data_IF_446649363176
#
_entry.id   IF_446649363176
#
_cell.length_a   1.000
_cell.length_b   1.000
_cell.length_c   1.000
_cell.angle_alpha   90.00
_cell.angle_beta   90.00
_cell.angle_gamma   90.00
#
_symmetry.space_group_name_H-M   'P 1'
#
loop_
_entity.id
_entity.type
_entity.pdbx_description
1 polymer ?
#
# COMPACT_ATOMS: atom_id res chain seq x y z
N UNK A 1 -12.11 -16.47 9.24
CA UNK A 1 -12.21 -14.76 9.38
C UNK A 1 -11.01 -14.14 9.50
N UNK A 2 -10.61 -13.60 8.51
CA UNK A 2 -8.94 -13.26 8.43
C UNK A 2 -9.11 -11.89 9.46
N UNK A 3 -8.10 -12.28 10.78
CA UNK A 3 -8.38 -10.98 11.83
C UNK A 3 -6.83 -9.88 11.52
N UNK A 4 -7.92 -8.84 11.70
CA UNK A 4 -7.31 -7.39 10.91
C UNK A 4 -5.97 -7.46 11.42
N UNK A 5 -5.29 -7.71 12.44
CA UNK A 5 -3.91 -7.82 12.66
C UNK A 5 -2.77 -8.60 12.50
N UNK A 6 -3.83 -9.44 11.67
CA UNK A 6 -2.85 -10.60 10.76
C UNK A 6 -2.55 -10.16 9.14
N UNK A 7 -3.15 -9.00 8.45
CA UNK A 7 -3.17 -8.80 7.13
C UNK A 7 -2.66 -7.38 6.92
N UNK A 8 -2.51 -6.28 8.44
CA UNK A 8 -2.80 -5.00 7.70
C UNK A 8 -1.09 -4.83 8.19
N UNK A 9 -0.62 -3.91 6.98
CA UNK A 9 1.13 -3.32 6.99
C UNK A 9 2.10 -4.71 6.17
N UNK A 10 0.92 -5.96 6.00
CA UNK A 10 2.12 -6.92 5.16
C UNK A 10 1.81 -6.71 3.97
N UNK A 11 3.00 -6.98 2.99
CA UNK A 11 3.28 -7.21 1.71
C UNK A 11 2.55 -8.72 0.59
N UNK A 12 2.02 -8.27 -0.04
CA UNK A 12 1.38 -9.16 -0.82
C UNK A 12 1.72 -9.17 -2.39
N UNK A 13 1.68 -10.37 -3.42
CA UNK A 13 1.28 -10.46 -4.78
C UNK A 13 0.08 -10.92 -5.31
N UNK A 14 -0.98 -10.47 -6.28
CA UNK A 14 -1.67 -11.03 -6.91
C UNK A 14 -1.39 -12.22 -6.86
N UNK A 15 -2.47 -12.98 -6.67
CA UNK A 15 -2.03 -14.60 -7.96
C UNK A 15 -2.40 -14.80 -9.34
N UNK A 16 -1.86 -15.38 -9.40
CA UNK A 16 -1.85 -15.43 -11.27
C UNK A 16 -3.84 -15.73 -11.59
N UNK A 17 -3.85 -15.58 -12.72
CA UNK A 17 -5.41 -15.79 -13.38
C UNK A 17 -5.89 -16.73 -13.10
N UNK A 18 -5.34 -17.95 -13.38
CA UNK A 18 -5.37 -19.73 -13.28
C UNK A 18 -5.61 -19.72 -12.05
N UNK A 19 -5.01 -19.22 -10.93
CA UNK A 19 -5.02 -19.79 -9.07
C UNK A 19 -6.32 -18.99 -8.92
N UNK A 20 -6.59 -17.49 -9.63
CA UNK A 20 -8.14 -17.02 -9.02
C UNK A 20 -9.06 -17.48 -9.46
N UNK A 21 -8.97 -18.13 -11.06
CA UNK A 21 -10.29 -18.90 -11.98
C UNK A 21 -10.03 -20.29 -11.08
N UNK A 22 -9.27 -21.08 -10.44
CA UNK A 22 -9.64 -21.89 -9.63
C UNK A 22 -10.41 -21.65 -8.47
N UNK A 23 -10.01 -20.65 -7.90
CA UNK A 23 -11.18 -20.17 -6.56
C UNK A 23 -12.67 -19.66 -6.96
N UNK A 24 -13.35 -19.81 -8.24
CA UNK A 24 -14.10 -19.04 -8.81
C UNK A 24 -14.38 -17.20 -9.00
N UNK A 25 -13.01 -16.85 -8.55
CA UNK A 25 -13.36 -15.49 -8.82
C UNK A 25 -12.71 -15.00 -9.80
N UNK A 26 -13.75 -15.00 -10.83
CA UNK A 26 -13.70 -14.74 -12.04
C UNK A 26 -13.25 -13.00 -12.48
N UNK A 27 -14.24 -11.81 -11.48
CA UNK A 27 -13.81 -10.60 -12.14
C UNK A 27 -13.11 -10.04 -11.19
N UNK A 28 -12.30 -9.10 -10.88
CA UNK A 28 -11.47 -8.10 -10.31
C UNK A 28 -11.43 -7.15 -11.26
N UNK A 29 -11.72 -5.86 -10.54
CA UNK A 29 -11.54 -4.30 -11.23
C UNK A 29 -10.35 -3.84 -11.15
N UNK A 30 -9.15 -4.25 -11.63
CA UNK A 30 -7.66 -4.38 -11.22
C UNK A 30 -7.06 -4.54 -12.35
N UNK A 31 -6.82 -3.61 -12.77
CA UNK A 31 -6.04 -3.93 -14.03
C UNK A 31 -4.75 -4.90 -14.10
N UNK A 32 -4.36 -5.74 -15.16
CA UNK A 32 -3.59 -6.15 -14.79
C UNK A 32 -1.96 -5.81 -14.77
N UNK A 33 -2.10 -4.10 -15.08
CA UNK A 33 -0.70 -3.76 -14.31
C UNK A 33 -0.21 -3.58 -13.35
N UNK A 34 -1.63 -3.46 -12.69
CA UNK A 34 -1.30 -3.53 -11.44
C UNK A 34 -1.45 -4.71 -10.38
N UNK A 35 -1.69 -5.84 -10.98
CA UNK A 35 -1.99 -7.29 -10.70
C UNK A 35 -0.34 -8.18 -10.84
N UNK A 36 0.75 -7.13 -11.54
CA UNK A 36 1.91 -7.25 -11.77
C UNK A 36 2.67 -6.52 -10.69
N UNK A 37 2.43 -5.61 -9.78
CA UNK A 37 2.94 -5.51 -9.08
C UNK A 37 2.71 -5.65 -7.51
N UNK A 38 3.99 -6.09 -6.33
CA UNK A 38 3.79 -6.01 -5.02
C UNK A 38 2.64 -4.84 -4.71
N UNK A 39 1.69 -5.21 -3.54
CA UNK A 39 0.70 -4.70 -3.14
C UNK A 39 1.23 -4.37 -1.39
N UNK A 40 0.62 -3.43 -0.85
CA UNK A 40 0.78 -2.89 0.80
C UNK A 40 -0.46 -3.36 1.00
N UNK A 41 -0.74 -3.80 2.23
CA UNK A 41 -2.52 -4.40 2.82
C UNK A 41 -2.40 -2.86 3.53
N UNK A 42 -3.29 -1.84 3.27
CA UNK A 42 -3.54 -0.56 4.02
C UNK A 42 -4.23 -0.91 5.30
N UNK A 43 -5.76 -1.96 5.33
CA UNK A 43 -6.70 -1.70 6.10
C UNK A 43 -7.44 -2.59 5.84
N UNK A 44 -8.87 -3.42 6.23
CA UNK A 44 -9.89 -3.81 5.65
C UNK A 44 -10.59 -2.76 5.48
N UNK A 45 -11.97 -3.97 4.39
CA UNK A 45 -12.58 -2.63 3.74
C UNK A 45 -14.33 -2.85 5.17
N UNK A 46 -14.62 -1.88 5.38
CA UNK A 46 -16.13 -1.35 6.65
C UNK A 46 -17.04 -2.39 5.20
N UNK A 47 -17.91 -3.25 5.74
CA UNK A 47 -19.06 -3.98 5.25
C UNK A 47 -18.66 -4.97 3.93
N UNK A 48 -17.35 -4.98 3.69
CA UNK A 48 -16.85 -6.26 2.73
C UNK A 48 -16.03 -7.37 4.08
N UNK A 49 -16.51 -8.50 3.76
CA UNK A 49 -15.93 -9.89 4.56
C UNK A 49 -15.10 -9.69 3.73
N UNK A 50 -13.34 -10.29 3.95
CA UNK A 50 -12.82 -11.14 3.47
C UNK A 50 -11.99 -9.93 2.66
N UNK A 51 -12.33 -8.30 2.37
CA UNK A 51 -11.83 -7.60 1.58
C UNK A 51 -10.83 -7.18 1.88
N UNK A 52 -9.47 -6.31 2.21
CA UNK A 52 -8.33 -5.68 2.13
C UNK A 52 -8.37 -4.14 0.98
N UNK A 53 -7.99 -2.98 1.37
CA UNK A 53 -7.83 -1.72 0.90
C UNK A 53 -6.04 -2.00 0.69
N UNK A 54 -5.73 -2.21 -0.68
CA UNK A 54 -4.29 -2.44 -0.77
C UNK A 54 -4.15 -1.18 -1.82
N UNK A 55 -2.42 -1.14 -1.58
CA UNK A 55 -1.83 0.35 -2.58
C UNK A 55 -0.72 -0.18 -2.97
N UNK A 56 -0.12 -0.23 -4.53
CA UNK A 56 1.05 -0.83 -5.29
C UNK A 56 2.18 -0.55 -4.81
N UNK A 57 3.06 -1.14 -4.69
CA UNK A 57 4.47 -1.03 -4.34
C UNK A 57 5.06 -0.90 -6.05
N UNK A 58 5.96 -0.15 -6.07
CA UNK A 58 6.32 0.27 -7.52
C UNK A 58 7.72 0.50 -7.41
N UNK A 59 8.78 0.11 -8.72
CA UNK A 59 10.18 0.65 -8.33
C UNK A 59 10.28 2.21 -9.35
N UNK A 60 9.25 2.22 -10.18
CA UNK A 60 9.59 3.27 -11.00
C UNK A 60 8.81 4.75 -10.39
N UNK A 61 8.85 5.90 -10.37
CA UNK A 61 8.48 7.27 -10.35
C UNK A 61 7.35 7.43 -11.22
N UNK A 62 6.66 8.08 -11.81
CA UNK A 62 5.92 8.86 -12.50
C UNK A 62 5.72 10.36 -12.14
N UNK A 63 6.02 11.79 -12.60
CA UNK A 63 5.65 12.96 -12.31
C UNK A 63 5.08 13.49 -11.48
N UNK A 64 3.46 13.20 -12.01
CA UNK A 64 2.39 13.34 -11.40
C UNK A 64 1.88 12.49 -10.00
N UNK A 65 2.33 11.15 -10.22
CA UNK A 65 1.88 10.09 -8.88
C UNK A 65 2.53 10.87 -7.30
N UNK A 66 1.46 10.72 -6.31
CA UNK A 66 1.81 10.62 -4.83
C UNK A 66 2.44 9.38 -4.91
N UNK A 67 3.62 9.60 -4.12
CA UNK A 67 5.00 8.27 -3.80
C UNK A 67 5.17 8.61 -2.74
N UNK A 68 5.37 7.23 -1.60
CA UNK A 68 6.03 7.16 -0.25
C UNK A 68 7.01 6.47 -0.59
N UNK A 69 8.63 6.48 -0.40
CA UNK A 69 9.46 5.71 -0.28
C UNK A 69 9.82 4.58 0.49
N UNK A 70 9.83 3.64 0.28
CA UNK A 70 10.25 2.70 1.29
C UNK A 70 11.86 2.07 1.16
N UNK A 71 12.03 2.32 2.65
CA UNK A 71 13.43 2.15 2.81
C UNK A 71 13.79 0.82 2.01
N UNK A 72 15.00 0.42 1.73
CA UNK A 72 16.18 1.40 2.23
C UNK A 72 16.16 2.90 0.83
N UNK A 73 14.99 2.95 -0.05
CA UNK A 73 15.11 4.42 -0.84
C UNK A 73 15.29 5.57 0.28
N UNK A 74 15.83 6.58 -0.16
CA UNK A 74 15.99 7.31 0.41
C UNK A 74 14.56 8.63 0.17
N UNK A 75 14.33 9.11 1.41
CA UNK A 75 13.32 10.34 2.27
C UNK A 75 13.68 11.29 1.04
N UNK A 76 14.44 12.21 0.36
CA UNK A 76 14.66 13.02 -0.19
C UNK A 76 13.09 13.51 -0.48
N UNK A 77 12.99 14.27 0.33
CA UNK A 77 11.68 15.33 0.15
C UNK A 77 10.58 14.56 0.22
N UNK A 78 10.35 13.71 0.75
CA UNK A 78 9.15 13.18 0.74
C UNK A 78 8.50 13.56 2.68
N UNK A 79 7.46 13.31 2.94
CA UNK A 79 6.84 13.81 3.78
C UNK A 79 7.29 12.52 5.14
N UNK A 80 6.95 11.72 4.40
CA UNK A 80 7.16 10.15 5.19
C UNK A 80 8.11 9.43 4.66
N UNK A 81 8.85 8.37 5.12
CA UNK A 81 9.34 6.63 4.79
C UNK A 81 8.89 5.98 5.48
N UNK A 82 8.36 4.90 4.50
CA UNK A 82 8.35 3.43 5.16
C UNK A 82 9.31 2.70 5.29
N UNK A 83 9.59 1.92 6.50
CA UNK A 83 10.28 1.14 6.95
C UNK A 83 9.88 -0.50 7.20
N UNK A 84 10.59 -1.17 6.50
CA UNK A 84 10.06 -2.61 6.34
C UNK A 84 10.57 -3.35 7.76
N UNK A 85 9.91 -3.99 8.55
CA UNK A 85 10.21 -4.35 10.08
C UNK A 85 11.20 -5.66 9.53
N UNK A 86 12.46 -5.37 9.76
CA UNK A 86 13.30 -6.20 10.40
C UNK A 86 13.28 -7.56 11.08
N UNK A 87 13.11 -8.67 10.85
CA UNK A 87 13.20 -10.41 11.70
C UNK A 87 14.62 -10.21 12.25
N UNK A 88 14.89 -10.16 13.68
CA UNK A 88 16.52 -10.67 13.91
C UNK A 88 16.43 -11.99 14.13
N UNK A 89 17.35 -12.46 13.30
CA UNK A 89 17.53 -14.09 13.39
C UNK A 89 18.90 -13.79 14.24
N UNK A 90 18.57 -14.62 15.34
CA UNK A 90 19.52 -15.24 16.38
C UNK A 90 20.53 -16.15 15.27
N UNK A 91 20.94 -15.97 14.60
CA UNK A 91 22.26 -16.60 14.51
C UNK A 91 23.76 -15.87 15.38
N UNK A 92 24.53 -17.44 15.71
CA UNK A 92 25.37 -17.24 16.46
C UNK A 92 26.19 -16.37 16.14
N UNK A 93 26.51 -15.18 17.29
CA UNK A 93 28.12 -14.85 17.61
C UNK A 93 28.55 -14.08 16.09
N UNK A 94 28.40 -13.26 15.28
CA UNK A 94 28.72 -12.18 14.96
C UNK A 94 28.43 -11.49 13.46
N UNK A 95 27.72 -10.56 13.82
CA UNK A 95 27.09 -9.59 12.26
C UNK A 95 26.01 -9.73 12.16
N UNK A 96 25.42 -8.46 12.43
CA UNK A 96 23.39 -8.44 12.43
C UNK A 96 23.11 -7.28 11.29
N UNK A 97 23.39 -7.87 10.12
CA UNK A 97 23.06 -7.20 8.97
C UNK A 97 21.90 -8.13 8.00
N UNK A 98 20.71 -8.51 8.21
CA UNK A 98 19.96 -8.96 7.33
C UNK A 98 18.58 -7.88 7.05
N UNK A 99 18.69 -6.37 6.67
CA UNK A 99 17.47 -5.70 5.88
C UNK A 99 16.67 -6.34 5.50
N UNK A 100 15.20 -6.70 5.90
CA UNK A 100 14.69 -7.26 4.72
C UNK A 100 14.79 -6.02 3.54
N UNK A 101 15.20 -5.83 2.75
CA UNK A 101 15.63 -5.07 1.88
C UNK A 101 14.75 -5.16 0.44
N UNK A 102 13.70 -4.99 0.12
CA UNK A 102 13.05 -4.81 -1.26
C UNK A 102 14.26 -4.65 -2.57
N UNK A 103 14.42 -5.54 -3.15
CA UNK A 103 15.67 -6.08 -4.29
C UNK A 103 15.61 -4.56 -4.85
N UNK A 104 14.78 -3.75 -4.79
CA UNK A 104 15.41 -2.32 -5.94
C UNK A 104 14.64 -1.40 -4.96
N UNK A 105 14.69 0.09 -5.40
CA UNK A 105 14.57 1.31 -4.63
C UNK A 105 12.98 1.08 -5.32
N UNK A 106 12.65 0.83 -4.28
CA UNK A 106 10.76 0.56 -3.95
C UNK A 106 9.66 1.78 -3.61
N UNK A 107 8.66 2.14 -3.50
CA UNK A 107 7.56 3.50 -3.72
C UNK A 107 6.34 2.64 -3.51
N UNK A 108 5.84 3.04 -2.67
CA UNK A 108 4.69 3.03 -2.01
C UNK A 108 3.58 3.92 -2.88
N UNK A 109 2.66 4.14 -3.94
CA UNK A 109 1.89 4.34 -4.38
C UNK A 109 0.39 4.84 -3.90
N UNK A 110 0.71 6.20 -3.48
CA UNK A 110 -0.52 6.40 -2.05
C UNK A 110 -1.59 7.10 -3.39
N UNK A 111 -2.03 7.58 -4.32
CA UNK A 111 -2.95 7.78 -4.97
C UNK A 111 -3.56 7.10 -5.78
N UNK A 112 -3.48 5.50 -5.44
CA UNK A 112 -4.00 4.57 -6.31
C UNK A 112 -3.93 3.20 -4.90
N UNK A 113 -5.35 3.20 -4.55
CA UNK A 113 -5.79 2.64 -4.20
C UNK A 113 -7.19 1.34 -4.61
N UNK A 114 -6.68 -0.17 -4.11
CA UNK A 114 -7.92 -0.97 -4.68
C UNK A 114 -8.32 -2.20 -3.37
N UNK A 115 -10.01 -2.12 -3.59
CA UNK A 115 -10.30 -3.16 -2.99
C UNK A 115 -10.43 -4.75 -3.05
N UNK A 116 -9.42 -5.47 -2.73
CA UNK A 116 -9.49 -6.79 -3.16
C UNK A 116 -9.85 -7.76 -2.00
N UNK A 117 -10.21 -8.85 -2.79
CA UNK A 117 -10.33 -10.08 -2.13
C UNK A 117 -9.33 -10.53 -1.19
N UNK A 118 -9.04 -10.95 0.17
CA UNK A 118 -7.68 -11.31 0.69
C UNK A 118 -6.63 -12.89 -0.48
N UNK A 119 -8.24 -13.40 -0.26
CA UNK A 119 -7.68 -15.02 -0.88
C UNK A 119 -7.11 -15.07 -2.23
N UNK A 120 -7.31 -13.69 -2.95
CA UNK A 120 -6.64 -13.38 -4.27
C UNK A 120 -5.01 -13.12 -3.92
N UNK A 121 -4.68 -12.94 -2.68
CA UNK A 121 -3.15 -11.88 -2.86
C UNK A 121 -2.56 -13.49 -1.74
N UNK A 122 -1.20 -13.24 -1.96
CA UNK A 122 -0.26 -14.15 -1.65
C UNK A 122 1.00 -13.63 -0.91
N UNK A 123 1.05 -14.21 -0.02
CA UNK A 123 1.62 -13.40 1.04
C UNK A 123 3.27 -13.20 0.22
N UNK A 124 3.96 -11.94 0.16
CA UNK A 124 5.59 -11.82 -0.31
C UNK A 124 6.28 -11.61 1.07
N UNK A 125 7.40 -13.00 0.81
CA UNK A 125 8.43 -13.22 1.39
C UNK A 125 9.94 -12.36 0.84
N UNK A 126 11.35 -12.26 2.36
CA UNK A 126 11.87 -12.01 1.86
C UNK A 126 12.83 -13.50 1.51
N UNK A 127 13.89 -13.63 1.52
CA UNK A 127 14.77 -14.47 0.81
C UNK A 127 14.95 -15.25 1.48
N UNK A 128 14.43 -15.50 3.21
CA UNK A 128 14.91 -16.31 4.46
C UNK A 128 13.42 -16.56 4.75
N UNK A 129 12.17 -16.53 3.46
CA UNK A 129 10.81 -17.09 3.46
C UNK A 129 10.16 -16.28 4.97
N UNK A 130 10.77 -15.14 5.38
CA UNK A 130 10.16 -14.26 6.32
C UNK A 130 9.24 -13.13 5.41
N UNK A 131 7.79 -12.95 5.90
CA UNK A 131 7.13 -11.93 5.35
C UNK A 131 7.39 -10.60 5.87
N UNK A 132 7.30 -10.01 4.23
CA UNK A 132 7.44 -8.75 4.12
C UNK A 132 6.79 -7.84 5.00
N UNK A 133 6.79 -6.89 6.22
CA UNK A 133 5.83 -6.37 6.52
C UNK A 133 6.16 -5.17 6.88
N UNK A 134 5.91 -4.01 7.16
CA UNK A 134 5.97 -2.57 7.93
C UNK A 134 5.43 -2.88 9.41
N UNK A 135 6.35 -2.05 10.21
CA UNK A 135 5.92 -1.44 11.65
C UNK A 135 4.96 -1.45 11.72
N UNK A 136 4.16 -2.07 12.80
CA UNK A 136 2.89 -1.61 13.37
C UNK A 136 2.76 -0.12 13.90
N UNK A 137 3.74 0.03 14.64
CA UNK A 137 3.72 1.56 15.45
C UNK A 137 5.58 1.86 15.17
N UNK A 138 5.10 3.12 15.66
CA UNK A 138 6.62 4.03 15.21
C UNK A 138 6.59 4.94 13.88
N UNK A 139 7.91 6.18 13.51
CA UNK A 139 8.21 6.62 12.60
C UNK A 139 8.11 5.38 11.09
N UNK A 140 7.80 5.32 10.61
CA UNK A 140 7.56 4.96 9.36
C UNK A 140 7.21 3.76 9.58
N UNK A 141 6.09 3.87 9.93
CA UNK A 141 5.33 2.74 10.61
C UNK A 141 3.93 3.05 9.53
N UNK A 142 2.90 1.71 9.70
CA UNK A 142 1.40 1.88 9.23
C UNK A 142 0.95 2.90 9.98
N UNK A 143 0.79 2.90 11.18
CA UNK A 143 0.07 4.21 11.95
C UNK A 143 0.45 5.51 10.98
N UNK A 144 1.78 5.66 10.93
CA UNK A 144 2.04 7.14 10.26
C UNK A 144 1.51 7.34 8.90
N UNK A 145 1.51 6.26 8.45
CA UNK A 145 1.17 6.17 6.72
C UNK A 145 -0.60 5.88 7.05
N UNK A 146 -1.24 5.55 7.77
CA UNK A 146 -2.46 5.43 7.78
C UNK A 146 -3.26 7.30 7.81
N UNK A 147 -2.31 7.82 8.79
CA UNK A 147 -2.48 9.10 9.09
C UNK A 147 -2.13 10.42 8.39
N UNK A 148 -1.13 9.65 7.75
CA UNK A 148 -1.01 10.43 6.69
C UNK A 148 -1.73 10.26 5.00
N UNK A 149 -1.82 9.18 4.96
CA UNK A 149 -3.23 8.96 3.87
C UNK A 149 -4.35 10.02 3.86
N UNK A 150 -5.14 9.62 5.37
CA UNK A 150 -6.36 9.85 5.91
C UNK A 150 -6.04 11.68 5.59
N UNK A 151 -5.42 11.89 5.87
CA UNK A 151 -4.73 13.48 6.18
C UNK A 151 -4.65 14.35 4.34
N UNK A 152 -4.30 13.49 4.10
CA UNK A 152 -4.04 13.86 2.22
C UNK A 152 -5.61 13.47 1.64
N UNK A 153 -6.09 12.75 1.99
CA UNK A 153 -7.38 12.31 1.51
C UNK A 153 -8.67 13.35 2.10
N UNK A 154 -8.63 13.87 2.99
CA UNK A 154 -9.01 15.28 3.24
C UNK A 154 -8.83 15.98 3.21
N UNK A 155 -7.67 16.83 2.82
CA UNK A 155 -7.49 17.98 1.95
C UNK A 155 -7.53 18.14 0.72
N UNK A 156 -7.67 16.85 0.05
CA UNK A 156 -8.14 16.58 -1.38
C UNK A 156 -9.53 16.74 -1.51
N UNK A 157 -10.13 16.34 -0.44
CA UNK A 157 -11.36 16.00 -0.76
C UNK A 157 -12.17 17.32 -0.33
N UNK A 158 -11.64 18.31 0.60
CA UNK A 158 -11.96 20.11 0.56
C UNK A 158 -12.21 20.54 -0.19
N UNK A 159 -10.75 20.61 -0.82
CA UNK A 159 -10.19 21.44 -2.16
C UNK A 159 -11.02 20.89 -3.45
N UNK A 160 -11.72 19.57 -3.85
CA UNK A 160 -12.63 19.35 -4.56
C UNK A 160 -13.94 20.32 -3.98
N UNK A 161 -14.56 19.98 -2.69
CA UNK A 161 -15.55 20.87 -2.31
C UNK A 161 -15.90 22.70 -2.72
N UNK A 162 -14.69 23.11 -2.46
CA UNK A 162 -14.00 24.53 -2.83
C UNK A 162 -14.16 24.78 -4.52
N UNK A 163 -13.92 24.07 -5.05
CA UNK A 163 -13.31 24.09 -6.68
C UNK A 163 -15.37 23.32 -7.01
N UNK A 164 -15.77 22.86 -7.01
CA UNK A 164 -17.39 22.34 -6.86
C UNK A 164 -18.14 23.58 -6.97
N UNK A 165 -18.02 24.53 -5.45
CA UNK A 165 -19.13 25.41 -5.03
C UNK A 165 -18.77 26.76 -6.14
N UNK A 166 -17.17 27.14 -6.53
CA UNK A 166 -17.18 27.83 -6.86
C UNK A 166 -17.42 28.04 -8.35
N UNK A 167 -17.26 26.92 -9.00
CA UNK A 167 -17.70 26.51 -10.27
C UNK A 167 -19.20 26.56 -10.31
N UNK A 168 -20.20 26.49 -9.55
CA UNK A 168 -21.52 26.71 -9.21
C UNK A 168 -21.67 28.40 -9.29
N UNK A 169 -21.32 28.87 -8.46
CA UNK A 169 -21.19 30.33 -8.02
C UNK A 169 -21.11 31.02 -9.51
N UNK A 170 -20.16 30.32 -10.37
CA UNK A 170 -19.69 31.36 -11.93
C UNK A 170 -21.00 30.75 -12.48
N UNK A 171 -22.07 30.00 -12.03
CA UNK A 171 -22.63 29.90 -13.30
C UNK A 171 -24.35 30.41 -12.97
N UNK A 172 -24.16 31.30 -11.86
CA UNK A 172 -25.72 31.78 -11.05
C UNK A 172 -24.91 33.43 -11.18
N UNK A 173 -24.18 33.76 -11.93
CA UNK A 173 -23.70 35.47 -11.81
C UNK A 173 -23.79 35.67 -13.24
N UNK A 174 -23.88 34.26 -13.95
CA UNK A 174 -24.11 34.65 -15.64
C UNK A 174 -25.40 35.04 -16.45
N UNK A 175 -26.16 35.04 -15.83
CA UNK A 175 -27.80 35.32 -16.24
C UNK A 175 -28.35 37.08 -16.31
#
# INVERSE_FOLDING_TARGET
MVLLRDVQGRVYKFKSRSECLGLGMLTLDVTDVVRSHMVLVLDTVPGKLDYVKVMPITSTRKDHGDYVPISPTPKKGFAIQLRLRTYPEWYHRDAPRLIPILRKHSYLKIDSSYEVPIQMLVEDTDYFGNPLMIWPKHRGGLGELRDYVRRRDSIRGQEKLYRTTEKQGEVEDGV
#
